data_IF_210717053427
#
_entry.id   IF_210717053427
#
_cell.length_a   1.000
_cell.length_b   1.000
_cell.length_c   1.000
_cell.angle_alpha   90.00
_cell.angle_beta   90.00
_cell.angle_gamma   90.00
#
_symmetry.space_group_name_H-M   'P 1'
#
loop_
_entity.id
_entity.type
_entity.pdbx_description
1 polymer ?
#
# COMPACT_ATOMS: atom_id res chain seq x y z
N UNK A 1 -10.46 15.44 -20.71
CA UNK A 1 -9.16 14.71 -21.44
C UNK A 1 -9.38 13.67 -22.02
N UNK A 2 -10.25 12.77 -21.20
CA UNK A 2 -10.51 11.49 -22.29
C UNK A 2 -11.72 11.46 -23.63
N UNK A 3 -12.41 12.44 -23.68
CA UNK A 3 -13.37 12.92 -24.57
C UNK A 3 -12.23 13.47 -25.46
N UNK A 4 -11.29 14.61 -25.26
CA UNK A 4 -10.39 14.49 -26.50
C UNK A 4 -9.61 13.92 -26.73
N UNK A 5 -8.88 12.29 -26.11
CA UNK A 5 -8.48 11.78 -26.24
C UNK A 5 -9.65 10.40 -27.30
N UNK A 6 -10.77 10.43 -27.09
CA UNK A 6 -12.01 9.97 -27.68
C UNK A 6 -12.43 10.60 -29.04
N UNK A 7 -12.21 11.92 -29.38
CA UNK A 7 -12.02 12.52 -30.43
C UNK A 7 -13.85 13.55 -30.31
N UNK A 8 -14.49 12.83 -29.21
CA UNK A 8 -15.93 13.27 -28.71
C UNK A 8 -16.08 14.68 -28.90
N UNK A 9 -14.92 15.55 -28.32
CA UNK A 9 -14.11 16.71 -27.86
C UNK A 9 -13.20 17.50 -28.52
N UNK A 10 -13.62 18.17 -29.47
CA UNK A 10 -12.19 19.32 -29.66
C UNK A 10 -11.25 19.58 -28.86
N UNK A 11 -9.68 19.99 -29.33
CA UNK A 11 -9.27 20.47 -28.58
C UNK A 11 -8.87 22.01 -28.60
N UNK A 12 -9.58 22.12 -29.46
CA UNK A 12 -10.32 23.68 -28.93
C UNK A 12 -11.45 23.86 -28.47
N UNK A 13 -12.67 22.93 -28.45
CA UNK A 13 -13.46 23.33 -27.29
C UNK A 13 -13.26 23.19 -26.05
N UNK A 14 -11.82 22.07 -25.76
CA UNK A 14 -11.67 21.58 -24.36
C UNK A 14 -10.88 22.98 -23.85
N UNK A 15 -10.25 23.63 -24.92
CA UNK A 15 -10.10 24.66 -24.52
C UNK A 15 -10.55 25.51 -24.06
N UNK A 16 -11.58 26.03 -24.48
CA UNK A 16 -12.55 27.16 -24.42
C UNK A 16 -13.69 26.57 -22.89
N UNK A 17 -13.66 25.47 -22.81
CA UNK A 17 -14.36 25.37 -21.53
C UNK A 17 -14.02 25.55 -20.26
N UNK A 18 -12.40 24.79 -20.61
CA UNK A 18 -11.41 25.28 -19.49
C UNK A 18 -10.82 26.56 -19.26
N UNK A 19 -10.74 26.96 -20.43
CA UNK A 19 -10.75 29.09 -20.16
C UNK A 19 -8.97 28.83 -20.00
N UNK A 20 -8.76 27.52 -21.04
CA UNK A 20 -6.84 27.50 -21.13
C UNK A 20 -6.67 27.45 -22.68
N UNK A 21 -5.20 28.20 -23.36
CA UNK A 21 -5.41 27.87 -24.58
C UNK A 21 -5.15 26.30 -25.06
N UNK A 22 -5.37 26.17 -26.40
CA UNK A 22 -5.59 25.10 -27.50
C UNK A 22 -4.05 24.31 -27.26
N UNK A 23 -2.88 24.92 -26.93
CA UNK A 23 -1.26 24.52 -26.88
C UNK A 23 -1.31 23.87 -25.25
N UNK A 24 -1.85 24.28 -24.35
CA UNK A 24 -2.15 23.19 -23.10
C UNK A 24 -2.54 22.11 -23.28
N UNK A 25 -3.99 22.31 -23.69
CA UNK A 25 -4.79 20.99 -24.07
C UNK A 25 -3.99 20.17 -25.30
N UNK A 26 -3.41 20.39 -25.92
CA UNK A 26 -2.44 19.89 -26.69
C UNK A 26 -1.03 18.99 -26.06
N UNK A 27 -0.68 20.21 -25.31
CA UNK A 27 0.72 19.27 -24.68
C UNK A 27 0.14 18.40 -23.37
N UNK A 28 -1.22 18.68 -22.92
CA UNK A 28 -1.68 17.72 -21.66
C UNK A 28 -2.07 15.86 -22.21
N UNK A 29 -2.69 16.17 -23.53
CA UNK A 29 -2.88 15.49 -24.28
C UNK A 29 -1.93 14.37 -24.86
N UNK A 30 -0.27 15.73 -25.05
CA UNK A 30 0.56 14.35 -25.71
C UNK A 30 1.53 14.29 -24.50
N UNK A 31 1.62 14.19 -23.11
CA UNK A 31 1.81 14.01 -22.13
C UNK A 31 1.06 12.91 -21.60
N UNK A 32 0.07 12.78 -21.95
CA UNK A 32 -1.00 11.95 -20.71
C UNK A 32 -0.43 10.61 -22.10
N UNK A 33 -0.94 10.91 -23.83
CA UNK A 33 -0.40 9.62 -24.83
C UNK A 33 1.20 9.32 -23.68
N UNK A 34 2.39 9.74 -23.84
CA UNK A 34 3.77 9.38 -23.36
C UNK A 34 3.79 8.69 -22.26
N UNK A 35 3.22 8.89 -21.43
CA UNK A 35 3.01 8.80 -20.00
C UNK A 35 2.49 6.89 -19.99
N UNK A 36 1.12 6.95 -21.16
CA UNK A 36 0.66 5.97 -21.10
C UNK A 36 1.05 4.83 -21.75
N UNK A 37 2.34 5.02 -22.56
CA UNK A 37 3.00 4.58 -23.67
C UNK A 37 3.93 3.71 -22.55
N UNK A 38 5.08 4.59 -22.25
CA UNK A 38 5.70 4.49 -21.08
C UNK A 38 5.42 3.65 -19.61
N UNK A 39 3.96 3.63 -19.57
CA UNK A 39 3.38 2.67 -18.18
C UNK A 39 2.88 1.28 -18.67
N UNK A 40 2.40 0.97 -20.44
CA UNK A 40 2.25 -0.20 -20.69
C UNK A 40 3.77 -1.22 -21.39
N UNK A 41 5.09 0.07 -21.42
CA UNK A 41 6.14 -0.46 -22.10
C UNK A 41 6.47 -1.41 -20.55
N UNK A 42 6.60 -0.30 -19.60
CA UNK A 42 6.91 -1.02 -18.03
C UNK A 42 5.93 -2.43 -17.37
N UNK A 43 5.01 -2.45 -18.44
CA UNK A 43 4.75 -4.05 -17.91
C UNK A 43 3.37 -3.32 -16.17
N UNK A 44 2.48 -3.93 -15.93
CA UNK A 44 1.95 -4.06 -14.62
C UNK A 44 3.30 -3.56 -13.86
N UNK A 45 3.06 -2.46 -13.12
CA UNK A 45 3.84 -2.35 -11.63
C UNK A 45 3.18 -3.10 -10.75
N UNK A 46 4.12 -4.29 -10.65
CA UNK A 46 3.86 -5.23 -9.71
C UNK A 46 4.08 -4.65 -8.10
N UNK A 47 3.32 -4.86 -6.91
CA UNK A 47 3.62 -4.66 -5.64
C UNK A 47 4.62 -3.38 -5.73
N UNK A 48 4.69 -2.29 -5.03
CA UNK A 48 6.01 -1.17 -4.87
C UNK A 48 6.94 -2.05 -4.19
N UNK A 49 8.34 -1.51 -4.06
CA UNK A 49 9.31 -2.36 -3.88
C UNK A 49 8.81 -1.72 -2.38
N UNK A 50 8.07 -0.79 -1.62
CA UNK A 50 7.39 -0.45 -0.08
C UNK A 50 6.68 -1.65 0.08
N UNK A 51 5.48 -1.94 -0.61
CA UNK A 51 4.59 -2.91 -0.20
C UNK A 51 5.00 -4.42 -0.06
N UNK A 52 6.16 -4.56 -0.75
CA UNK A 52 7.02 -5.83 -0.25
C UNK A 52 7.78 -5.53 0.78
N UNK A 53 8.16 -4.83 1.30
CA UNK A 53 9.19 -4.26 2.07
C UNK A 53 7.99 -4.59 3.44
N UNK A 54 6.79 -4.11 3.31
CA UNK A 54 6.16 -4.12 4.61
C UNK A 54 5.27 -4.93 4.77
N UNK A 55 5.01 -6.09 3.11
CA UNK A 55 4.41 -7.40 3.48
C UNK A 55 5.37 -8.62 4.60
N UNK A 56 7.04 -7.99 3.94
CA UNK A 56 7.79 -8.94 4.39
C UNK A 56 7.86 -8.29 6.29
N UNK A 57 7.75 -7.29 6.43
CA UNK A 57 7.72 -6.59 8.24
C UNK A 57 6.72 -7.16 8.82
N UNK A 58 5.65 -7.42 8.25
CA UNK A 58 3.93 -7.52 8.75
C UNK A 58 4.20 -9.34 9.00
N UNK A 59 4.85 -10.07 8.44
CA UNK A 59 5.23 -11.77 8.38
C UNK A 59 6.26 -11.32 9.55
N UNK A 60 7.41 -11.05 9.69
CA UNK A 60 8.11 -11.12 10.66
C UNK A 60 7.30 -10.81 12.38
N UNK A 61 6.60 -9.53 12.14
CA UNK A 61 6.11 -9.06 13.37
C UNK A 61 5.21 -10.05 14.10
N UNK A 62 4.38 -10.92 12.77
CA UNK A 62 3.57 -11.43 13.12
C UNK A 62 3.80 -12.67 13.50
N UNK A 63 5.28 -13.19 13.22
CA UNK A 63 5.91 -14.56 14.52
C UNK A 63 6.36 -14.27 15.45
N UNK A 64 6.93 -13.01 15.63
CA UNK A 64 7.46 -12.61 16.68
C UNK A 64 6.24 -12.52 18.22
N UNK A 65 5.50 -11.76 17.52
CA UNK A 65 4.36 -11.89 18.17
C UNK A 65 3.26 -12.84 18.75
N UNK A 66 3.51 -14.09 18.21
CA UNK A 66 3.47 -15.28 18.35
C UNK A 66 4.12 -16.08 18.93
N UNK A 67 5.06 -15.80 18.75
CA UNK A 67 6.45 -16.36 19.92
C UNK A 67 6.38 -15.88 21.61
N UNK A 68 6.38 -14.54 21.30
CA UNK A 68 6.07 -13.80 22.42
C UNK A 68 4.80 -14.00 23.42
N UNK A 69 3.42 -14.60 22.48
CA UNK A 69 2.11 -14.88 23.15
C UNK A 69 2.21 -16.07 23.87
N UNK A 70 3.40 -16.71 23.47
CA UNK A 70 3.59 -18.65 23.74
C UNK A 70 4.26 -18.44 24.69
N UNK A 71 5.10 -17.63 25.16
CA UNK A 71 6.35 -17.44 26.02
C UNK A 71 5.11 -16.67 27.20
N UNK A 72 4.21 -16.10 27.34
CA UNK A 72 3.61 -15.39 28.29
C UNK A 72 2.45 -16.53 28.46
N UNK A 73 2.13 -17.68 28.07
CA UNK A 73 1.08 -18.47 28.40
C UNK A 73 1.98 -19.33 29.09
N UNK A 74 3.71 -19.78 28.95
CA UNK A 74 3.99 -20.68 29.46
C UNK A 74 4.35 -19.77 30.74
N UNK A 75 4.91 -18.62 31.14
CA UNK A 75 4.96 -17.80 32.48
C UNK A 75 3.85 -17.95 33.06
N UNK A 76 2.71 -18.05 32.59
CA UNK A 76 1.35 -17.68 33.76
C UNK A 76 1.43 -18.95 34.13
N UNK A 77 1.18 -20.30 33.10
CA UNK A 77 0.91 -21.48 33.72
C UNK A 77 2.05 -21.64 34.75
N UNK A 78 2.63 -21.66 34.18
CA UNK A 78 4.22 -22.20 35.35
C UNK A 78 4.35 -21.20 37.23
N UNK A 79 3.68 -19.94 36.79
CA UNK A 79 3.71 -19.41 38.19
C UNK A 79 2.25 -19.85 38.86
N UNK A 80 1.26 -20.56 38.19
CA UNK A 80 -0.10 -20.67 38.67
C UNK A 80 0.16 -22.70 39.49
N UNK A 81 1.40 -23.20 39.10
CA UNK A 81 1.50 -24.18 39.31
C UNK A 81 2.61 -24.41 40.64
N UNK A 82 2.87 -22.85 41.16
CA UNK A 82 3.45 -23.02 42.33
C UNK A 82 2.68 -23.21 43.46
N UNK A 83 2.64 -24.34 43.92
CA UNK A 83 1.94 -24.43 45.75
C UNK A 83 2.31 -23.68 46.35
N UNK A 84 1.20 -22.41 47.05
CA UNK A 84 1.79 -21.74 47.95
C UNK A 84 2.63 -21.88 49.59
N UNK A 85 3.86 -21.51 49.78
CA UNK A 85 4.57 -21.96 51.08
C UNK A 85 3.77 -22.54 51.68
N UNK A 86 4.18 -23.99 52.15
CA UNK A 86 3.34 -25.06 53.38
C UNK A 86 3.43 -23.96 54.35
N UNK A 87 2.62 -23.67 55.36
CA UNK A 87 2.66 -23.16 56.43
C UNK A 87 3.70 -23.99 57.36
N UNK A 88 4.68 -24.49 57.99
CA UNK A 88 5.48 -25.16 58.93
C UNK A 88 4.59 -24.71 59.84
N UNK A 89 4.22 -25.13 60.89
CA UNK A 89 3.86 -25.09 62.31
C UNK A 89 4.67 -25.33 63.16
N UNK A 90 5.13 -23.90 64.23
CA UNK A 90 5.96 -24.44 65.46
C UNK A 90 5.03 -23.51 66.26
#
# INVERSE_FOLDING_TARGET
>A
MLSVLAGEVTVAEAARRAKVSEQSVGNWKRQFLEAGKTGLAAGRSGPSTREQQLEAEIAELTQALGEAHLEARVWKKSAEGRPGPSRTSR
#
